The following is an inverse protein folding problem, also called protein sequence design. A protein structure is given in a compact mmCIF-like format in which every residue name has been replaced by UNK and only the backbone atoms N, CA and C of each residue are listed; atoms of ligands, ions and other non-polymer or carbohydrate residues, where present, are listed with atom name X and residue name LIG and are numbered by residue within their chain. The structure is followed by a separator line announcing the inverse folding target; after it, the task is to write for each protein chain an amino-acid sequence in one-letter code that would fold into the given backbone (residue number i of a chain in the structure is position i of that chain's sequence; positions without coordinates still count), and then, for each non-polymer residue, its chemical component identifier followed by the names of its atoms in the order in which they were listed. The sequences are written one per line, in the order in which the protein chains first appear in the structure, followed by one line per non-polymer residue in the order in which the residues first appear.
data_IF_211875855926
#
_entry.id   IF_211875855926
#
_cell.length_a   1.000
_cell.length_b   1.000
_cell.length_c   1.000
_cell.angle_alpha   90.00
_cell.angle_beta   90.00
_cell.angle_gamma   90.00
#
_symmetry.space_group_name_H-M   'P 1'
#
loop_
_entity.id
_entity.type
_entity.pdbx_description
1 polymer ?
#
# COMPACT_ATOMS: atom_id res chain seq x y z
N UNK A 1 41.80 32.84 39.89
CA UNK A 1 40.76 31.98 39.83
C UNK A 1 39.68 32.46 38.96
N UNK A 2 40.12 33.40 38.32
CA UNK A 2 39.89 33.03 36.48
C UNK A 2 38.79 32.86 36.71
N UNK A 3 38.18 34.22 35.56
CA UNK A 3 36.83 34.38 34.71
C UNK A 3 37.11 32.87 33.39
N UNK A 4 38.46 32.80 33.19
CA UNK A 4 38.43 32.23 31.78
C UNK A 4 38.29 30.36 32.51
N UNK A 5 37.99 30.13 33.37
CA UNK A 5 37.84 28.67 33.99
C UNK A 5 36.51 28.78 34.03
N UNK A 6 35.51 29.77 33.94
CA UNK A 6 34.02 29.79 34.20
C UNK A 6 34.06 30.00 32.45
N UNK A 7 34.16 30.47 31.83
CA UNK A 7 33.88 30.85 30.78
C UNK A 7 34.20 29.31 29.51
N UNK A 8 35.60 29.00 30.01
CA UNK A 8 35.89 27.36 29.40
C UNK A 8 34.50 26.08 30.08
N UNK A 9 34.15 26.12 31.05
CA UNK A 9 33.48 25.54 32.08
C UNK A 9 31.39 25.50 30.87
N UNK A 10 31.64 26.92 31.07
CA UNK A 10 29.98 27.05 29.84
C UNK A 10 30.33 27.04 28.84
N UNK A 11 31.53 27.03 28.17
CA UNK A 11 31.18 26.25 26.33
C UNK A 11 31.06 24.80 26.62
N UNK A 12 31.89 24.16 27.39
CA UNK A 12 31.91 22.59 27.53
C UNK A 12 30.22 22.20 27.90
N UNK A 13 29.49 22.66 29.13
CA UNK A 13 28.35 22.76 28.93
C UNK A 13 27.48 22.90 27.66
N UNK A 14 27.39 23.94 26.95
CA UNK A 14 26.68 24.19 25.71
C UNK A 14 26.65 23.43 24.56
N UNK A 15 28.16 22.76 24.60
CA UNK A 15 28.51 21.92 23.23
C UNK A 15 27.56 20.31 23.44
N UNK A 16 27.60 19.98 25.13
CA UNK A 16 26.93 18.59 25.75
C UNK A 16 25.57 19.19 25.51
N UNK A 17 24.82 19.79 25.67
CA UNK A 17 23.50 20.93 25.72
C UNK A 17 23.12 20.39 24.01
N UNK A 18 24.17 21.06 23.02
CA UNK A 18 23.91 21.15 21.80
C UNK A 18 23.94 19.60 21.12
N UNK A 19 24.78 18.85 21.68
CA UNK A 19 25.08 17.63 21.01
C UNK A 19 23.28 16.66 21.43
N UNK A 20 22.93 16.77 22.97
CA UNK A 20 21.92 15.98 23.20
C UNK A 20 20.69 16.74 22.35
N UNK A 21 20.13 17.96 21.89
CA UNK A 21 19.00 18.60 21.36
C UNK A 21 19.46 18.35 19.59
N UNK A 22 20.57 17.93 19.45
CA UNK A 22 20.82 17.43 18.04
C UNK A 22 20.45 16.21 17.83
N UNK A 23 20.66 15.19 18.84
CA UNK A 23 20.44 13.95 19.14
C UNK A 23 18.98 13.76 19.25
N UNK A 24 18.15 14.39 20.00
CA UNK A 24 16.28 14.32 20.25
C UNK A 24 15.55 15.22 19.22
N UNK A 25 16.41 15.96 18.43
CA UNK A 25 16.12 16.44 17.25
C UNK A 25 16.06 15.03 16.05
N UNK A 26 17.20 14.61 15.75
CA UNK A 26 17.67 13.68 15.12
C UNK A 26 16.40 12.32 15.26
N UNK A 27 16.06 11.84 16.33
CA UNK A 27 15.05 10.99 16.91
C UNK A 27 13.51 11.20 16.30
N UNK A 28 13.11 12.96 16.74
CA UNK A 28 12.06 13.11 16.97
C UNK A 28 11.78 13.18 14.73
N UNK A 29 12.83 13.51 14.14
CA UNK A 29 12.68 13.53 12.46
C UNK A 29 12.55 11.86 12.45
N UNK A 30 13.22 10.91 12.79
CA UNK A 30 13.02 9.80 12.42
C UNK A 30 11.54 9.12 12.67
N UNK A 31 11.38 9.23 13.78
CA UNK A 31 9.52 8.86 13.83
C UNK A 31 8.64 9.85 13.28
N UNK A 32 8.71 10.85 13.11
CA UNK A 32 8.10 11.41 11.89
C UNK A 32 8.02 10.95 10.98
N UNK A 33 9.17 10.73 10.10
CA UNK A 33 9.20 10.29 8.73
C UNK A 33 8.99 8.87 8.60
N UNK A 34 8.99 8.09 9.74
CA UNK A 34 8.46 6.29 9.84
C UNK A 34 6.78 6.83 9.83
N UNK A 35 5.93 7.68 11.03
CA UNK A 35 5.19 7.75 10.59
C UNK A 35 4.10 8.25 9.56
N UNK A 36 4.53 8.92 8.49
CA UNK A 36 4.33 9.88 7.70
C UNK A 36 4.13 8.50 6.39
N UNK A 37 4.94 7.63 6.46
CA UNK A 37 5.33 6.48 5.43
C UNK A 37 4.28 5.40 5.41
N UNK A 38 4.08 5.47 7.04
CA UNK A 38 2.91 4.77 7.31
C UNK A 38 1.79 5.12 7.28
N UNK A 39 1.59 5.97 7.24
CA UNK A 39 0.23 6.58 6.82
C UNK A 39 -0.02 7.09 5.12
N UNK A 40 0.86 7.24 5.05
CA UNK A 40 0.45 7.07 3.39
C UNK A 40 0.01 5.52 2.80
N UNK A 41 0.86 4.58 3.56
CA UNK A 41 0.69 3.20 2.87
C UNK A 41 -0.71 2.52 3.18
N UNK A 42 -1.10 3.27 4.05
CA UNK A 42 -1.78 2.58 4.89
C UNK A 42 -3.67 3.92 4.78
N UNK A 43 -3.41 4.77 3.92
CA UNK A 43 -4.45 5.77 3.15
C UNK A 43 -5.42 4.83 2.83
N UNK A 44 -6.73 4.88 3.43
CA UNK A 44 -8.22 4.15 2.05
C UNK A 44 -8.11 5.40 0.87
N UNK A 45 -8.07 4.75 0.07
CA UNK A 45 -8.60 5.78 -1.17
C UNK A 45 -9.99 6.11 -1.09
N UNK A 46 -9.71 6.86 -0.89
CA UNK A 46 -11.39 7.64 -0.56
C UNK A 46 -11.30 9.24 -1.28
N UNK A 47 -12.18 9.41 -2.01
CA UNK A 47 -13.80 8.75 -1.97
C UNK A 47 -14.10 7.58 -3.04
N UNK A 48 -14.70 6.33 -2.37
CA UNK A 48 -14.75 5.19 -3.20
C UNK A 48 -16.19 5.92 -3.83
N UNK A 49 -15.93 6.13 -5.13
CA UNK A 49 -17.05 6.32 -5.51
C UNK A 49 -17.67 4.37 -6.17
N UNK A 50 -18.94 4.73 -5.76
CA UNK A 50 -19.73 3.17 -6.09
C UNK A 50 -19.71 3.06 -7.87
N UNK A 51 -19.71 4.16 -8.68
CA UNK A 51 -19.55 3.95 -9.57
C UNK A 51 -18.60 3.39 -10.15
N UNK A 52 -17.70 3.39 -9.42
CA UNK A 52 -15.57 2.14 -9.78
C UNK A 52 -15.87 1.05 -9.44
N UNK A 53 -17.01 0.73 -8.06
CA UNK A 53 -16.74 -0.75 -8.01
C UNK A 53 -17.50 -1.02 -8.60
N UNK A 54 -18.99 -0.73 -9.45
CA UNK A 54 -19.93 -1.17 -10.26
C UNK A 54 -18.39 -1.28 -11.67
N UNK A 55 -18.11 -0.40 -11.73
CA UNK A 55 -17.09 -0.59 -13.51
C UNK A 55 -15.97 -1.55 -13.00
N UNK A 56 -15.26 -1.81 -12.31
CA UNK A 56 -14.51 -2.87 -12.09
C UNK A 56 -15.19 -4.15 -11.79
N UNK A 57 -16.14 -4.63 -11.40
CA UNK A 57 -17.21 -5.55 -11.33
C UNK A 57 -17.96 -6.25 -12.69
N UNK A 58 -18.20 -4.88 -13.54
CA UNK A 58 -18.32 -4.58 -15.00
C UNK A 58 -17.39 -5.17 -15.72
N UNK A 59 -16.33 -4.49 -15.36
CA UNK A 59 -14.82 -5.19 -15.92
C UNK A 59 -14.41 -6.81 -16.18
N UNK A 60 -14.86 -6.61 -14.77
CA UNK A 60 -14.19 -8.75 -14.54
C UNK A 60 -14.95 -9.59 -14.84
N UNK A 61 -16.57 -9.35 -15.14
CA UNK A 61 -17.82 -10.13 -15.72
C UNK A 61 -16.94 -10.19 -17.13
N UNK A 62 -17.15 -8.86 -17.27
CA UNK A 62 -16.31 -9.60 -18.96
C UNK A 62 -15.22 -9.95 -19.59
N UNK A 63 -14.21 -9.82 -18.74
CA UNK A 63 -12.79 -10.78 -18.53
C UNK A 63 -13.53 -12.35 -18.46
N UNK A 64 -13.93 -12.66 -17.36
CA UNK A 64 -14.73 -14.41 -16.94
C UNK A 64 -15.35 -14.31 -18.71
N UNK A 65 -16.10 -13.85 -18.81
CA UNK A 65 -17.13 -14.09 -20.07
C UNK A 65 -15.53 -14.45 -21.37
N UNK A 66 -15.18 -13.58 -21.97
CA UNK A 66 -14.32 -13.93 -22.65
C UNK A 66 -13.17 -15.19 -22.74
N UNK A 67 -13.06 -15.74 -21.25
CA UNK A 67 -12.02 -16.85 -20.70
C UNK A 67 -13.35 -18.12 -20.96
N UNK A 68 -14.50 -18.17 -21.19
CA UNK A 68 -15.52 -18.39 -21.39
C UNK A 68 -15.30 -19.15 -23.04
N UNK A 69 -15.53 -17.71 -23.77
CA UNK A 69 -15.76 -18.00 -25.01
C UNK A 69 -14.44 -18.52 -25.85
N UNK A 70 -12.98 -18.36 -25.43
CA UNK A 70 -11.89 -19.07 -25.51
C UNK A 70 -11.94 -20.05 -25.23
N UNK A 71 -12.70 -21.06 -23.74
CA UNK A 71 -11.99 -22.23 -23.73
C UNK A 71 -13.28 -23.06 -24.33
N UNK A 72 -13.97 -22.64 -24.97
CA UNK A 72 -15.55 -23.22 -25.63
C UNK A 72 -14.47 -23.27 -27.24
N UNK A 73 -13.38 -22.52 -27.45
CA UNK A 73 -12.80 -22.47 -28.97
C UNK A 73 -11.89 -23.45 -28.81
N UNK A 74 -11.31 -23.87 -27.61
CA UNK A 74 -10.01 -24.81 -27.32
C UNK A 74 -10.75 -25.94 -27.11
N UNK A 75 -11.74 -26.60 -26.76
CA UNK A 75 -12.41 -27.45 -26.35
C UNK A 75 -13.62 -27.76 -27.55
N UNK A 76 -13.29 -27.65 -28.41
CA UNK A 76 -14.41 -27.79 -29.57
C UNK A 76 -14.97 -29.32 -29.58
N UNK A 77 -13.86 -29.67 -30.11
CA UNK A 77 -14.30 -31.21 -29.85
C UNK A 77 -14.49 -32.28 -28.91
N UNK A 78 -14.72 -31.65 -27.48
CA UNK A 78 -14.88 -32.34 -26.48
C UNK A 78 -16.80 -32.08 -26.20
N UNK A 79 -17.34 -33.01 -25.76
CA UNK A 79 -18.81 -33.57 -25.38
C UNK A 79 -19.03 -32.55 -24.22
N UNK A 80 -18.10 -32.37 -23.47
CA UNK A 80 -18.26 -31.33 -21.94
C UNK A 80 -17.91 -30.48 -21.88
N UNK A 81 -17.00 -29.49 -22.86
CA UNK A 81 -16.55 -28.16 -23.10
C UNK A 81 -17.37 -27.54 -22.59
N UNK A 82 -19.23 -27.49 -22.81
CA UNK A 82 -19.10 -26.94 -22.37
C UNK A 82 -19.89 -26.85 -20.53
N UNK A 83 -19.96 -27.42 -20.30
CA UNK A 83 -20.25 -27.57 -18.91
C UNK A 83 -18.92 -27.66 -18.27
N UNK A 84 -17.79 -27.63 -18.73
CA UNK A 84 -16.33 -27.65 -18.39
C UNK A 84 -15.74 -25.71 -18.19
N UNK A 85 -16.41 -25.24 -19.63
CA UNK A 85 -15.92 -23.95 -19.44
C UNK A 85 -17.52 -22.78 -18.38
N UNK A 86 -18.35 -23.15 -18.54
CA UNK A 86 -19.38 -23.04 -17.79
C UNK A 86 -18.59 -22.77 -16.56
N UNK A 87 -18.49 -24.31 -16.07
CA UNK A 87 -18.23 -24.49 -14.27
C UNK A 87 -16.78 -23.28 -13.57
N UNK A 88 -15.48 -22.81 -15.10
CA UNK A 88 -14.35 -22.35 -14.39
C UNK A 88 -14.89 -20.66 -14.95
N UNK A 89 -15.72 -20.24 -15.74
CA UNK A 89 -16.68 -19.06 -15.58
C UNK A 89 -16.93 -18.57 -14.47
N UNK A 90 -18.09 -19.30 -13.70
CA UNK A 90 -18.50 -19.19 -12.43
C UNK A 90 -17.94 -19.28 -11.37
N UNK A 91 -16.67 -19.58 -11.38
CA UNK A 91 -15.18 -19.59 -10.21
C UNK A 91 -14.86 -18.40 -10.74
N UNK A 92 -14.37 -17.78 -11.55
CA UNK A 92 -14.11 -16.82 -11.97
C UNK A 92 -15.11 -15.34 -12.11
N UNK A 93 -16.11 -15.80 -11.72
CA UNK A 93 -17.38 -14.75 -11.65
C UNK A 93 -17.04 -14.56 -10.20
N UNK A 94 -17.20 -15.68 -9.26
CA UNK A 94 -17.20 -15.85 -7.60
C UNK A 94 -15.85 -14.98 -6.88
N UNK A 95 -14.58 -15.12 -8.00
CA UNK A 95 -13.43 -14.56 -7.40
C UNK A 95 -13.86 -12.67 -8.14
N UNK A 96 -14.93 -11.87 -8.56
CA UNK A 96 -14.66 -11.20 -9.00
C UNK A 96 -15.72 -10.27 -7.76
N UNK A 97 -16.64 -10.84 -6.42
CA UNK A 97 -17.06 -10.56 -5.69
C UNK A 97 -16.33 -10.02 -3.90
#
# INVERSE_FOLDING_TARGET
MNLFNHQLIFYRYIKLYLKKIILLFSLLFFIATNSVVYSQENMPDFPYDPEEKATQKKICAKICLKRRDACLKIEIDNPQSEQMCQSQMIVCINQCR
#
